data_IF_487765722867
#
_entry.id   IF_487765722867
#
_cell.length_a   1.000
_cell.length_b   1.000
_cell.length_c   1.000
_cell.angle_alpha   90.00
_cell.angle_beta   90.00
_cell.angle_gamma   90.00
#
_symmetry.space_group_name_H-M   'P 1'
#
loop_
_entity.id
_entity.type
_entity.pdbx_description
1 polymer ?
#
# COMPACT_ATOMS: atom_id res chain seq x y z
N UNK A 1 -24.05 5.49 29.79
CA UNK A 1 -22.89 5.09 30.27
C UNK A 1 -21.96 4.75 29.80
N UNK A 2 -20.82 5.99 29.76
CA UNK A 2 -20.00 6.50 28.62
C UNK A 2 -18.61 6.22 30.23
N UNK A 3 -17.78 4.98 29.77
CA UNK A 3 -16.89 4.77 31.08
C UNK A 3 -16.00 5.56 29.83
N UNK A 4 -14.77 6.46 30.46
CA UNK A 4 -14.08 6.60 31.11
C UNK A 4 -12.64 6.09 30.72
N UNK A 5 -11.95 6.34 29.80
CA UNK A 5 -10.49 5.91 28.94
C UNK A 5 -9.88 6.83 28.64
N UNK A 6 -8.78 7.30 29.57
CA UNK A 6 -7.94 8.77 29.52
C UNK A 6 -6.34 8.83 29.34
N UNK A 7 -6.06 9.20 28.55
CA UNK A 7 -4.60 9.81 28.17
C UNK A 7 -5.09 11.17 28.36
N UNK A 8 -6.06 11.46 29.06
CA UNK A 8 -6.61 13.34 29.51
C UNK A 8 -7.29 13.05 30.58
N UNK A 9 -7.25 14.38 31.04
CA UNK A 9 -8.61 14.29 32.45
C UNK A 9 -9.75 14.43 32.43
N UNK A 10 -10.15 13.87 33.31
CA UNK A 10 -11.71 14.50 33.72
C UNK A 10 -12.87 14.84 33.61
N UNK A 11 -12.79 15.19 31.91
CA UNK A 11 -13.69 16.18 31.34
C UNK A 11 -15.09 15.39 31.72
N UNK A 12 -15.58 16.00 32.66
CA UNK A 12 -17.52 15.38 32.73
C UNK A 12 -17.85 16.39 32.15
N UNK A 13 -18.88 15.92 30.75
CA UNK A 13 -19.41 16.97 30.11
C UNK A 13 -20.83 16.96 30.59
N UNK A 14 -20.94 18.51 31.46
CA UNK A 14 -22.12 19.54 31.13
C UNK A 14 -21.67 20.75 31.11
N UNK A 15 -22.91 21.81 29.99
CA UNK A 15 -23.22 22.75 30.08
C UNK A 15 -22.48 23.54 29.50
N UNK A 16 -22.38 23.98 27.94
CA UNK A 16 -22.43 25.33 27.36
C UNK A 16 -21.53 26.84 28.06
N UNK A 17 -21.26 27.19 27.05
CA UNK A 17 -20.44 28.42 27.13
C UNK A 17 -19.26 28.35 28.33
N UNK A 18 -18.00 28.32 27.66
CA UNK A 18 -16.86 29.53 27.08
C UNK A 18 -16.30 28.98 26.41
N UNK A 19 -15.70 29.92 25.18
CA UNK A 19 -14.50 29.60 24.55
C UNK A 19 -13.20 30.38 25.40
N UNK A 20 -11.49 29.54 25.08
CA UNK A 20 -10.61 29.46 24.64
C UNK A 20 -9.61 28.50 24.98
N UNK A 21 -8.66 27.89 24.31
CA UNK A 21 -7.63 26.72 24.73
C UNK A 21 -7.33 26.12 26.00
N UNK A 22 -8.29 25.22 25.97
CA UNK A 22 -7.78 23.67 26.93
C UNK A 22 -6.71 22.92 25.87
N UNK A 23 -5.64 23.24 25.79
CA UNK A 23 -4.60 22.35 24.93
C UNK A 23 -4.66 20.85 26.01
N UNK A 24 -5.12 20.01 25.28
CA UNK A 24 -4.39 18.84 24.90
C UNK A 24 -3.06 18.36 26.24
N UNK A 25 -3.35 17.84 26.95
CA UNK A 25 -2.27 17.71 28.37
C UNK A 25 -2.35 16.31 28.86
N UNK A 26 -1.56 15.18 28.67
CA UNK A 26 -1.58 14.26 29.34
C UNK A 26 -1.38 14.39 30.63
N UNK A 27 -2.40 14.32 31.32
CA UNK A 27 -2.97 15.08 32.65
C UNK A 27 -3.08 13.76 33.30
N UNK A 28 -2.19 13.62 34.72
CA UNK A 28 -1.60 12.38 35.84
C UNK A 28 -2.70 12.47 36.32
N UNK A 29 -4.16 11.81 36.17
CA UNK A 29 -5.18 11.07 37.19
C UNK A 29 -6.20 12.52 37.32
N UNK A 30 -5.42 13.64 37.54
CA UNK A 30 -6.37 15.15 38.15
C UNK A 30 -5.16 15.97 38.33
N UNK A 31 -5.72 17.60 37.99
CA UNK A 31 -4.87 18.19 37.89
C UNK A 31 -4.40 18.32 39.77
N UNK A 32 -4.94 18.21 40.83
CA UNK A 32 -4.47 17.90 42.06
C UNK A 32 -3.29 17.05 42.09
N UNK A 33 -3.07 15.71 41.32
CA UNK A 33 -2.72 14.46 41.31
C UNK A 33 -0.91 15.11 40.43
N UNK A 34 -1.17 16.00 39.77
CA UNK A 34 -0.22 16.65 39.10
C UNK A 34 0.49 18.04 39.77
N UNK A 35 -0.49 18.42 40.70
CA UNK A 35 0.03 19.19 41.74
C UNK A 35 0.84 18.92 43.13
N UNK A 36 0.34 17.81 43.58
CA UNK A 36 1.02 17.02 44.67
C UNK A 36 1.67 16.24 44.39
N UNK A 37 2.18 15.95 42.76
CA UNK A 37 3.34 15.24 42.68
C UNK A 37 4.53 16.46 42.36
N UNK A 38 4.33 17.61 41.93
CA UNK A 38 5.06 18.89 41.63
C UNK A 38 5.59 19.48 42.95
N UNK A 39 4.74 19.29 44.22
CA UNK A 39 4.67 20.20 45.46
C UNK A 39 6.43 20.04 45.70
N UNK A 40 6.24 18.88 46.23
CA UNK A 40 8.12 18.33 46.44
C UNK A 40 9.07 19.23 45.80
N UNK A 41 8.95 19.92 44.55
CA UNK A 41 10.08 19.85 43.73
C UNK A 41 10.93 20.93 44.16
N UNK A 42 12.51 20.63 44.26
CA UNK A 42 13.57 21.65 44.37
C UNK A 42 14.23 21.75 43.37
N UNK A 43 14.73 23.00 42.91
CA UNK A 43 15.68 23.32 41.84
C UNK A 43 17.00 23.54 42.76
N UNK A 44 18.04 22.39 42.89
CA UNK A 44 19.58 21.95 42.94
C UNK A 44 20.06 23.18 43.35
N UNK A 45 20.22 24.10 41.87
CA UNK A 45 21.04 25.39 41.84
C UNK A 45 20.75 26.40 42.75
N UNK A 46 19.55 26.38 43.29
CA UNK A 46 19.20 27.38 44.19
C UNK A 46 18.35 27.43 45.13
N UNK A 47 18.25 26.02 45.34
CA UNK A 47 17.88 25.30 46.82
C UNK A 47 15.83 25.64 47.26
N UNK A 48 15.33 26.15 46.04
CA UNK A 48 14.42 26.93 45.90
C UNK A 48 13.05 25.56 45.37
N UNK A 49 11.78 25.90 46.59
CA UNK A 49 10.67 25.49 45.65
C UNK A 49 10.01 25.62 44.21
N UNK A 50 10.05 25.26 42.89
CA UNK A 50 9.64 25.64 42.31
C UNK A 50 8.56 24.62 41.29
N UNK A 51 7.55 24.76 41.78
CA UNK A 51 6.69 24.08 40.74
C UNK A 51 6.09 24.25 39.97
N UNK A 52 6.69 25.56 39.08
CA UNK A 52 6.16 25.62 37.54
C UNK A 52 7.24 25.08 37.05
N UNK A 53 8.53 25.14 37.11
CA UNK A 53 9.88 24.35 36.58
C UNK A 53 9.53 22.65 36.93
N UNK A 54 8.75 22.15 38.03
CA UNK A 54 8.44 20.71 37.72
C UNK A 54 7.54 20.33 36.60
N UNK A 55 6.21 21.44 36.52
CA UNK A 55 4.95 21.20 35.60
C UNK A 55 5.77 21.50 33.58
N UNK A 56 6.83 22.30 33.43
CA UNK A 56 7.84 22.61 32.33
C UNK A 56 8.92 20.85 32.44
N UNK A 57 8.76 20.33 33.14
CA UNK A 57 10.20 18.97 33.19
C UNK A 57 8.65 17.86 32.72
N UNK A 58 7.52 17.67 33.32
CA UNK A 58 6.43 17.20 33.27
C UNK A 58 6.35 16.86 31.89
N UNK A 59 5.46 18.10 31.50
CA UNK A 59 5.43 18.29 29.98
C UNK A 59 6.76 18.44 29.04
N UNK A 60 7.85 18.66 29.04
CA UNK A 60 8.91 17.62 28.54
C UNK A 60 9.25 16.61 28.49
N UNK A 61 9.02 15.22 29.19
CA UNK A 61 9.20 14.38 29.42
C UNK A 61 7.80 13.26 28.56
N UNK A 62 6.52 13.56 28.89
CA UNK A 62 5.71 13.14 28.52
C UNK A 62 5.02 13.82 27.38
N UNK A 63 4.33 14.62 27.31
CA UNK A 63 3.78 15.76 26.82
C UNK A 63 4.58 15.82 25.21
N UNK A 64 5.57 16.58 25.34
CA UNK A 64 6.63 16.86 24.16
C UNK A 64 7.81 15.65 23.50
N UNK A 65 7.23 14.72 24.38
CA UNK A 65 8.39 13.61 24.06
C UNK A 65 7.41 12.65 22.91
N UNK A 66 8.09 12.38 21.55
CA UNK A 66 7.94 11.93 20.33
C UNK A 66 7.50 10.44 20.74
N UNK A 67 8.50 9.67 21.38
CA UNK A 67 8.44 8.31 21.84
C UNK A 67 7.33 8.38 22.32
N UNK A 68 6.94 8.74 23.75
CA UNK A 68 5.58 8.57 24.47
C UNK A 68 4.48 8.77 24.21
N UNK A 69 4.18 9.94 23.06
CA UNK A 69 3.00 10.11 21.96
C UNK A 69 3.03 9.39 21.09
N UNK A 70 4.07 8.20 20.59
CA UNK A 70 4.01 7.55 19.44
C UNK A 70 3.45 5.95 20.29
N UNK A 71 4.11 5.86 21.39
CA UNK A 71 3.50 4.77 22.28
C UNK A 71 2.16 4.32 22.61
N UNK A 72 1.40 5.92 22.91
CA UNK A 72 0.11 6.09 23.31
C UNK A 72 -1.10 5.71 22.52
N UNK A 73 -0.38 6.25 20.88
CA UNK A 73 -1.56 5.68 19.50
C UNK A 73 -1.44 4.41 19.39
N UNK A 74 -2.64 4.09 20.17
CA UNK A 74 -3.48 2.83 20.77
C UNK A 74 -4.65 3.23 19.79
N UNK A 75 -4.82 1.54 19.32
CA UNK A 75 -6.65 1.42 18.95
C UNK A 75 -8.02 1.87 19.76
N UNK A 76 -9.51 1.47 18.81
CA UNK A 76 -10.46 1.58 19.56
C UNK A 76 -10.51 0.41 20.13
N UNK A 77 -10.31 1.08 21.77
CA UNK A 77 -11.04 -0.55 23.25
C UNK A 77 -9.65 -0.67 23.83
N UNK A 78 -8.35 -0.07 23.70
CA UNK A 78 -7.33 -0.01 24.20
C UNK A 78 -6.90 1.15 24.81
N UNK A 79 -7.70 2.16 25.15
CA UNK A 79 -7.44 3.58 25.86
C UNK A 79 -7.22 2.72 27.33
N UNK A 80 -8.54 2.22 28.10
CA UNK A 80 -8.56 2.14 29.39
C UNK A 80 -7.22 1.51 29.58
N UNK A 81 -6.61 -0.11 29.13
CA UNK A 81 -4.70 -0.50 29.31
C UNK A 81 -3.82 0.65 29.18
N UNK A 82 -4.43 1.69 28.15
CA UNK A 82 -3.31 2.65 28.32
C UNK A 82 -3.30 3.27 29.67
N UNK A 83 -4.28 3.70 30.57
CA UNK A 83 -4.27 4.60 31.59
C UNK A 83 -3.44 3.80 32.37
N UNK A 84 -4.35 2.03 32.54
CA UNK A 84 -3.48 1.66 33.26
C UNK A 84 -1.97 1.37 33.54
N UNK A 85 -1.24 1.01 32.56
CA UNK A 85 0.39 0.96 32.61
C UNK A 85 0.25 2.85 32.90
N UNK A 86 0.31 3.80 32.34
CA UNK A 86 0.72 5.35 32.64
C UNK A 86 0.48 5.10 34.44
N UNK A 87 -0.80 4.81 35.13
CA UNK A 87 -0.90 4.74 36.80
C UNK A 87 0.25 3.94 36.81
N UNK A 88 0.56 3.06 36.37
CA UNK A 88 0.96 1.86 37.38
C UNK A 88 2.55 2.00 37.16
N UNK A 89 3.09 3.35 36.17
CA UNK A 89 4.24 4.32 36.51
C UNK A 89 4.37 5.19 37.31
N UNK A 90 3.18 5.82 37.34
CA UNK A 90 3.45 7.58 38.03
C UNK A 90 3.31 7.31 39.78
N UNK A 91 1.62 6.27 40.08
CA UNK A 91 1.62 6.24 41.49
C UNK A 91 3.05 6.34 42.58
N UNK A 92 3.25 5.22 41.87
CA UNK A 92 4.90 4.79 43.07
C UNK A 92 5.60 6.18 43.23
N UNK A 93 5.55 7.27 42.16
CA UNK A 93 6.62 8.20 42.28
C UNK A 93 5.61 9.17 43.40
N UNK A 94 4.17 9.43 42.93
CA UNK A 94 3.25 10.28 43.38
C UNK A 94 3.73 9.73 44.92
N UNK A 95 3.31 8.45 45.44
CA UNK A 95 3.27 7.73 47.02
C UNK A 95 4.85 8.47 47.56
N UNK A 96 5.83 8.37 46.87
CA UNK A 96 7.15 9.00 47.24
C UNK A 96 7.37 10.12 47.61
N UNK A 97 6.96 10.96 46.76
CA UNK A 97 7.12 12.80 46.85
C UNK A 97 6.12 12.95 47.36
N UNK A 98 5.10 12.54 47.51
CA UNK A 98 3.82 13.02 48.17
C UNK A 98 4.46 13.67 50.00
N UNK A 99 4.37 15.35 49.59
CA UNK A 99 4.83 16.19 51.26
C UNK A 99 6.42 16.31 51.23
N UNK A 100 6.93 15.53 50.18
CA UNK A 100 8.48 15.05 50.74
C UNK A 100 9.16 16.07 49.37
N UNK A 101 10.27 16.64 49.96
CA UNK A 101 11.15 17.85 49.22
C UNK A 101 11.90 16.58 48.38
N UNK A 102 12.28 16.61 47.01
CA UNK A 102 13.52 16.02 46.40
C UNK A 102 14.04 17.03 45.55
N UNK A 103 14.71 16.90 44.76
CA UNK A 103 15.95 17.69 43.64
C UNK A 103 15.40 17.04 42.15
N UNK A 104 15.50 18.53 41.62
CA UNK A 104 15.46 18.20 40.06
C UNK A 104 15.76 17.25 39.58
N UNK A 105 17.16 16.94 39.94
CA UNK A 105 17.61 15.26 39.12
C UNK A 105 17.00 14.25 39.61
N UNK A 106 16.08 13.92 40.88
CA UNK A 106 15.77 13.05 41.17
C UNK A 106 14.48 12.74 40.67
N UNK A 107 13.77 14.06 40.55
CA UNK A 107 12.23 14.07 39.53
C UNK A 107 12.98 13.70 38.49
N UNK A 108 13.60 14.31 38.05
CA UNK A 108 14.04 14.30 36.52
C UNK A 108 14.34 12.26 35.78
N UNK A 109 14.98 11.96 36.81
CA UNK A 109 15.61 10.22 37.06
C UNK A 109 14.42 9.12 36.30
N UNK A 110 13.21 9.95 37.69
CA UNK A 110 12.15 8.65 38.26
C UNK A 110 11.29 9.00 36.84
N UNK A 111 10.92 10.52 36.15
CA UNK A 111 9.61 10.94 35.52
C UNK A 111 10.57 10.08 34.32
N UNK A 112 12.10 10.21 33.69
CA UNK A 112 12.30 9.49 32.87
C UNK A 112 12.23 7.82 32.50
N UNK A 113 12.43 7.25 33.69
CA UNK A 113 12.68 6.07 33.96
C UNK A 113 10.47 5.85 33.73
N UNK A 114 10.03 6.63 34.20
CA UNK A 114 8.22 5.78 34.31
C UNK A 114 8.06 6.10 32.87
N UNK A 115 8.77 7.67 31.94
CA UNK A 115 8.29 7.36 30.32
C UNK A 115 8.77 6.47 29.58
N UNK A 116 10.04 6.03 30.18
CA UNK A 116 10.51 4.68 28.84
C UNK A 116 9.77 3.67 29.16
N UNK A 117 9.45 3.38 30.42
CA UNK A 117 8.93 1.98 30.71
C UNK A 117 7.35 1.82 30.61
N UNK A 118 6.66 3.34 30.24
CA UNK A 118 5.59 3.51 29.38
C UNK A 118 5.41 3.00 28.11
N UNK A 119 7.06 3.51 27.97
CA UNK A 119 6.81 3.37 26.37
C UNK A 119 7.11 1.88 25.78
N UNK A 120 8.04 0.95 26.66
CA UNK A 120 8.22 -0.08 26.76
C UNK A 120 6.62 -0.85 26.51
N UNK A 121 6.21 -0.61 27.88
CA UNK A 121 4.36 -1.60 28.16
C UNK A 121 3.55 -0.78 26.77
N UNK A 122 3.59 0.25 26.67
CA UNK A 122 2.02 0.60 25.28
C UNK A 122 2.77 0.21 23.98
N UNK A 123 4.12 0.05 23.82
CA UNK A 123 4.38 -0.22 22.50
C UNK A 123 3.65 -1.68 22.52
N UNK A 124 3.40 -2.52 23.46
CA UNK A 124 2.74 -3.94 23.30
C UNK A 124 1.35 -4.08 23.12
N UNK A 125 0.19 -3.43 23.21
CA UNK A 125 -0.84 -2.89 22.99
C UNK A 125 -0.87 -2.94 21.14
N UNK A 126 -1.62 -3.44 20.84
CA UNK A 126 -1.94 -3.52 19.02
C UNK A 126 -1.91 -2.43 18.82
N UNK A 127 -1.39 -2.08 17.67
CA UNK A 127 -1.17 -0.70 16.83
C UNK A 127 -2.09 -0.73 15.66
N UNK A 128 -2.97 0.28 15.60
CA UNK A 128 -3.84 0.41 14.49
C UNK A 128 -2.70 0.60 12.75
N UNK A 129 -3.12 -0.04 11.85
CA UNK A 129 -2.91 0.82 10.90
C UNK A 129 -2.48 2.22 10.51
N UNK A 130 -3.33 2.75 11.53
CA UNK A 130 -3.87 4.35 11.01
C UNK A 130 -4.82 4.73 10.20
N UNK A 131 -5.18 5.91 10.12
CA UNK A 131 -6.07 6.06 8.75
C UNK A 131 -5.32 5.88 7.48
N UNK A 132 -5.57 5.53 6.46
CA UNK A 132 -4.72 5.53 5.04
C UNK A 132 -6.02 6.66 4.36
N UNK A 133 -5.51 7.88 3.77
CA UNK A 133 -5.37 9.18 3.00
C UNK A 133 -5.31 8.43 1.40
N UNK A 134 -6.00 8.92 0.28
CA UNK A 134 -7.13 10.51 0.54
C UNK A 134 -8.52 9.88 0.53
N UNK A 135 -8.86 9.13 0.38
CA UNK A 135 -10.59 8.32 0.74
C UNK A 135 -10.93 7.35 1.52
N UNK A 136 -12.20 7.55 2.10
CA UNK A 136 -12.52 6.54 2.23
C UNK A 136 -12.86 6.44 3.94
N UNK A 137 -14.16 5.73 4.26
CA UNK A 137 -14.31 5.82 5.82
C UNK A 137 -13.98 4.34 6.72
N UNK A 138 -13.21 4.61 7.60
CA UNK A 138 -12.21 3.67 8.39
C UNK A 138 -12.51 3.62 9.54
N UNK A 139 -13.52 3.28 9.80
CA UNK A 139 -13.84 3.07 11.69
C UNK A 139 -13.15 2.34 12.09
N UNK A 140 -12.62 1.26 11.55
CA UNK A 140 -11.59 0.62 12.55
C UNK A 140 -9.88 1.03 12.46
N UNK A 141 -9.89 2.05 11.95
CA UNK A 141 -8.67 2.93 11.49
C UNK A 141 -8.17 3.84 12.68
N UNK A 142 -9.55 3.99 13.42
CA UNK A 142 -9.34 5.20 14.54
C UNK A 142 -8.67 5.16 15.59
N UNK A 143 -7.28 5.80 15.62
CA UNK A 143 -6.41 5.98 16.57
C UNK A 143 -6.69 7.27 17.82
N UNK A 144 -6.64 6.88 18.94
CA UNK A 144 -6.55 7.21 20.20
C UNK A 144 -5.95 8.32 20.24
N UNK A 145 -6.19 9.75 20.22
CA UNK A 145 -5.32 10.96 20.28
C UNK A 145 -5.01 11.39 21.76
N UNK A 146 -3.92 11.44 21.93
CA UNK A 146 -3.37 11.95 23.67
C UNK A 146 -3.69 13.47 23.85
N UNK A 147 -3.35 13.76 22.70
CA UNK A 147 -2.89 15.52 22.62
C UNK A 147 -4.80 15.75 22.50
N UNK A 148 -5.53 15.52 21.46
CA UNK A 148 -7.01 15.93 20.95
C UNK A 148 -8.06 15.24 22.34
N UNK A 149 -7.75 14.35 22.99
CA UNK A 149 -8.25 13.75 24.06
C UNK A 149 -9.61 13.16 22.69
N UNK A 150 -9.41 12.71 21.56
CA UNK A 150 -10.41 12.14 20.01
C UNK A 150 -10.01 11.06 19.98
N UNK A 151 -10.24 10.06 19.16
CA UNK A 151 -10.28 9.70 18.13
C UNK A 151 -10.14 10.42 16.88
N UNK A 152 -8.81 9.55 16.13
CA UNK A 152 -8.68 10.69 15.13
C UNK A 152 -9.74 9.90 14.07
N UNK A 153 -10.65 10.46 13.43
CA UNK A 153 -11.72 10.79 12.62
C UNK A 153 -10.80 10.14 11.21
N UNK A 154 -11.27 8.49 11.08
CA UNK A 154 -10.72 8.35 9.43
C UNK A 154 -11.96 8.71 8.57
N UNK A 155 -12.64 9.74 9.02
CA UNK A 155 -13.69 10.12 7.75
C UNK A 155 -13.43 10.96 6.89
N UNK A 156 -12.50 10.16 5.91
CA UNK A 156 -11.80 10.89 4.57
C UNK A 156 -13.31 11.07 3.50
N UNK A 157 -13.59 11.73 2.35
CA UNK A 157 -14.28 11.90 1.43
C UNK A 157 -14.31 10.47 0.59
N UNK A 158 -15.66 9.75 0.56
CA UNK A 158 -16.03 8.57 0.12
C UNK A 158 -15.43 8.51 -1.69
N UNK A 159 -15.19 9.50 -2.44
CA UNK A 159 -14.89 9.49 -3.54
C UNK A 159 -13.57 9.31 -3.83
N UNK A 160 -12.55 8.83 -4.05
CA UNK A 160 -11.33 8.41 -4.61
C UNK A 160 -11.03 8.81 -6.19
N UNK A 161 -9.69 9.73 -6.00
CA UNK A 161 -9.18 10.11 -7.42
C UNK A 161 -9.64 8.95 -8.56
N UNK A 162 -9.94 9.76 -9.27
CA UNK A 162 -10.18 8.66 -10.86
C UNK A 162 -8.80 8.25 -11.19
N UNK A 163 -9.00 6.97 -11.69
CA UNK A 163 -7.85 6.05 -12.48
C UNK A 163 -8.11 6.20 -13.42
N UNK A 164 -7.06 6.37 -15.00
CA UNK A 164 -7.25 6.91 -16.03
C UNK A 164 -6.69 5.50 -16.67
N UNK A 165 -7.43 4.96 -17.91
CA UNK A 165 -6.81 3.42 -18.10
C UNK A 165 -7.13 4.13 -19.51
N UNK A 166 -5.72 3.44 -20.62
CA UNK A 166 -5.79 3.78 -22.51
C UNK A 166 -5.56 2.46 -22.44
N UNK A 167 -6.36 1.49 -23.23
CA UNK A 167 -6.88 0.69 -23.62
C UNK A 167 -6.86 0.29 -25.45
N UNK A 168 -6.15 -0.93 -25.67
CA UNK A 168 -6.42 -0.81 -27.59
C UNK A 168 -7.64 -1.70 -27.26
N UNK A 169 -8.41 -1.77 -28.42
CA UNK A 169 -9.55 -2.71 -28.94
C UNK A 169 -9.19 -3.96 -28.69
N UNK A 170 -9.76 -4.98 -28.40
CA UNK A 170 -10.23 -6.70 -27.94
C UNK A 170 -8.72 -7.00 -27.12
N UNK A 171 -8.56 -5.13 -26.23
CA UNK A 171 -7.61 -6.00 -25.27
C UNK A 171 -8.62 -6.62 -24.14
N UNK A 172 -7.96 -7.48 -23.24
CA UNK A 172 -8.18 -7.81 -21.54
C UNK A 172 -8.08 -6.66 -20.63
N UNK A 173 -9.26 -6.08 -19.94
CA UNK A 173 -8.38 -5.59 -18.75
C UNK A 173 -9.27 -6.09 -17.34
N UNK A 174 -8.75 -5.15 -16.37
CA UNK A 174 -9.63 -5.99 -14.97
C UNK A 174 -9.21 -4.57 -14.26
N UNK A 175 -10.13 -3.85 -13.53
CA UNK A 175 -10.23 -3.00 -12.78
C UNK A 175 -10.45 -2.87 -11.31
N UNK A 176 -9.71 -2.78 -10.35
CA UNK A 176 -9.84 -3.39 -9.14
C UNK A 176 -10.56 -2.42 -7.99
N UNK A 177 -11.13 -2.44 -7.27
CA UNK A 177 -11.84 -2.05 -6.20
C UNK A 177 -10.75 -2.28 -5.21
N UNK A 178 -9.87 -1.90 -5.06
CA UNK A 178 -8.96 -2.42 -4.13
C UNK A 178 -8.28 -1.07 -3.38
N UNK A 179 -8.30 -1.09 -1.99
CA UNK A 179 -7.84 0.03 -0.64
C UNK A 179 -6.72 -0.32 -0.01
N UNK A 180 -5.87 0.59 0.36
CA UNK A 180 -4.92 -0.02 1.33
C UNK A 180 -5.46 -0.26 2.89
N UNK A 181 -6.51 -0.29 3.43
CA UNK A 181 -7.51 -0.31 4.46
C UNK A 181 -8.08 -1.86 4.38
N UNK A 182 -7.98 -2.18 5.62
CA UNK A 182 -9.15 -3.66 5.59
C UNK A 182 -10.67 -3.22 5.26
N UNK A 183 -11.11 -3.88 5.01
CA UNK A 183 -12.64 -3.79 4.72
C UNK A 183 -13.05 -4.40 5.67
N UNK A 184 -14.37 -4.49 5.74
CA UNK A 184 -15.03 -5.63 6.79
C UNK A 184 -15.70 -6.10 6.37
N UNK A 185 -15.76 -7.59 7.06
CA UNK A 185 -16.05 -8.80 6.31
C UNK A 185 -17.74 -9.13 5.56
N UNK A 186 -18.40 -8.28 5.99
CA UNK A 186 -19.80 -8.12 5.34
C UNK A 186 -19.87 -7.74 4.40
N UNK A 187 -18.93 -6.61 3.76
CA UNK A 187 -19.06 -6.19 2.72
C UNK A 187 -19.69 -6.18 1.31
N UNK A 188 -20.09 -5.62 0.43
CA UNK A 188 -20.91 -6.27 -0.92
C UNK A 188 -20.20 -4.41 -1.29
N UNK A 189 -19.34 -4.91 -2.70
CA UNK A 189 -18.85 -4.20 -3.81
C UNK A 189 -20.03 -4.28 -4.83
N UNK A 190 -20.47 -2.45 -5.51
CA UNK A 190 -21.31 -2.67 -6.31
C UNK A 190 -20.60 -2.44 -7.89
N UNK A 191 -20.55 -2.24 -8.81
CA UNK A 191 -20.06 -2.15 -9.68
C UNK A 191 -21.20 -1.48 -10.84
N UNK A 192 -20.48 -0.04 -11.49
CA UNK A 192 -21.54 1.19 -12.08
C UNK A 192 -20.83 1.26 -13.37
N UNK A 193 -21.41 1.65 -14.30
CA UNK A 193 -20.95 2.15 -15.70
C UNK A 193 -21.88 3.24 -16.31
N UNK A 194 -21.11 4.24 -17.00
CA UNK A 194 -21.47 5.24 -17.12
C UNK A 194 -20.70 5.22 -18.79
N UNK A 195 -21.62 5.23 -19.79
CA UNK A 195 -21.21 4.86 -21.11
C UNK A 195 -20.62 6.12 -21.69
N UNK A 196 -19.81 6.50 -21.65
CA UNK A 196 -19.33 7.59 -23.14
C UNK A 196 -19.39 9.10 -22.52
N UNK A 197 -19.63 8.58 -20.95
CA UNK A 197 -19.47 9.97 -20.03
C UNK A 197 -18.58 10.14 -19.17
N UNK A 198 -17.89 10.90 -18.73
CA UNK A 198 -16.63 11.76 -18.15
C UNK A 198 -17.14 11.81 -16.89
N UNK A 199 -18.08 11.19 -15.94
CA UNK A 199 -18.15 12.06 -14.67
C UNK A 199 -18.53 11.41 -13.71
N UNK A 200 -18.77 12.00 -12.73
CA UNK A 200 -18.23 11.47 -10.67
C UNK A 200 -19.75 11.57 -10.15
N UNK A 201 -21.25 11.39 -11.02
CA UNK A 201 -22.12 11.97 -10.37
C UNK A 201 -22.80 10.38 -10.46
N UNK A 202 -23.21 10.22 -9.37
CA UNK A 202 -23.38 8.67 -8.92
C UNK A 202 -24.76 8.37 -10.08
N UNK A 203 -25.63 9.14 -9.92
CA UNK A 203 -27.34 9.11 -10.81
C UNK A 203 -27.04 8.64 -12.44
N UNK A 204 -25.73 9.11 -12.87
CA UNK A 204 -25.73 8.69 -14.67
C UNK A 204 -24.99 7.72 -14.68
N UNK A 205 -24.66 6.82 -13.56
CA UNK A 205 -24.54 5.05 -13.34
C UNK A 205 -25.27 4.45 -13.56
N UNK A 206 -25.00 3.54 -14.18
CA UNK A 206 -25.93 2.38 -14.05
C UNK A 206 -25.58 1.23 -13.30
N UNK A 207 -25.89 0.41 -12.84
CA UNK A 207 -25.33 -0.85 -12.18
C UNK A 207 -25.08 -2.08 -12.73
N UNK A 208 -23.78 -2.56 -13.05
CA UNK A 208 -23.43 -3.90 -14.18
C UNK A 208 -23.45 -5.17 -13.01
N UNK A 209 -22.94 -5.30 -11.82
CA UNK A 209 -22.93 -6.45 -10.91
C UNK A 209 -22.51 -5.57 -9.62
N UNK A 210 -22.99 -6.66 -8.67
CA UNK A 210 -22.84 -6.85 -6.94
C UNK A 210 -22.22 -7.84 -6.52
N UNK A 211 -21.52 -7.56 -5.64
CA UNK A 211 -21.09 -8.96 -4.89
C UNK A 211 -19.83 -8.75 -4.04
N UNK A 212 -19.65 -9.88 -3.70
CA UNK A 212 -17.84 -9.72 -2.98
C UNK A 212 -16.93 -9.56 -3.49
N UNK A 213 -17.01 -9.55 -4.97
CA UNK A 213 -16.05 -9.46 -6.27
C UNK A 213 -15.39 -7.93 -6.53
N UNK A 214 -14.17 -7.72 -5.38
CA UNK A 214 -13.15 -6.74 -5.89
C UNK A 214 -12.86 -6.26 -7.37
N UNK A 215 -13.08 -7.45 -8.15
CA UNK A 215 -12.27 -6.94 -9.68
C UNK A 215 -13.40 -7.10 -10.06
N UNK A 216 -13.27 -6.42 -11.68
CA UNK A 216 -14.21 -6.15 -12.45
C UNK A 216 -13.09 -6.45 -13.95
N UNK A 217 -13.98 -7.41 -14.31
CA UNK A 217 -12.92 -7.94 -16.27
C UNK A 217 -13.90 -7.69 -16.97
N UNK A 218 -13.13 -7.13 -18.03
CA UNK A 218 -13.53 -7.00 -19.53
C UNK A 218 -12.69 -8.05 -20.14
N UNK A 219 -13.66 -9.24 -20.95
CA UNK A 219 -12.12 -9.93 -21.83
C UNK A 219 -11.54 -9.76 -23.36
N UNK A 220 -12.49 -8.55 -23.78
CA UNK A 220 -12.38 -7.79 -24.55
C UNK A 220 -12.90 -6.81 -25.20
N UNK A 221 -12.18 -5.40 -24.94
CA UNK A 221 -11.89 -4.13 -25.04
C UNK A 221 -12.89 -3.71 -26.24
N UNK A 222 -14.37 -3.09 -26.36
CA UNK A 222 -14.47 -2.34 -27.76
C UNK A 222 -14.45 -1.16 -27.32
N UNK A 223 -14.72 0.04 -28.65
CA UNK A 223 -15.46 1.05 -28.27
C UNK A 223 -16.63 1.45 -27.39
N UNK A 224 -17.57 0.88 -27.31
CA UNK A 224 -19.01 0.77 -26.46
C UNK A 224 -18.41 0.90 -24.80
N UNK A 225 -17.34 -0.15 -24.82
CA UNK A 225 -16.56 0.19 -22.79
C UNK A 225 -16.20 1.22 -22.63
N UNK A 226 -15.73 2.19 -23.59
CA UNK A 226 -15.48 3.62 -23.37
C UNK A 226 -16.65 4.10 -22.40
N UNK A 227 -15.71 4.55 -21.35
CA UNK A 227 -16.40 5.83 -20.52
C UNK A 227 -15.83 5.57 -18.68
N UNK A 228 -16.74 6.14 -17.91
CA UNK A 228 -16.37 5.63 -16.76
C UNK A 228 -17.35 4.71 -15.71
N UNK A 229 -16.29 3.94 -15.14
CA UNK A 229 -16.37 2.74 -14.33
C UNK A 229 -16.45 3.57 -13.24
N UNK A 230 -17.59 2.75 -11.83
CA UNK A 230 -17.64 3.40 -10.73
C UNK A 230 -17.52 1.93 -9.76
N UNK A 231 -16.60 1.26 -8.49
CA UNK A 231 -17.23 0.64 -7.51
C UNK A 231 -17.31 1.63 -6.24
N UNK A 232 -18.53 0.71 -5.43
CA UNK A 232 -18.83 1.44 -4.58
C UNK A 232 -19.13 -0.05 -3.43
N UNK A 233 -17.96 0.54 -2.68
CA UNK A 233 -18.13 -0.44 -1.44
C UNK A 233 -18.63 0.04 0.01
N UNK A 234 -19.60 -1.00 0.11
CA UNK A 234 -20.40 -1.20 1.33
C UNK A 234 -20.56 -1.83 2.38
N UNK A 235 -20.76 -1.50 3.37
CA UNK A 235 -21.04 -2.19 4.70
C UNK A 235 -22.10 -1.90 5.68
N UNK A 236 -23.00 -2.67 5.75
CA UNK A 236 -24.37 -2.70 6.80
C UNK A 236 -24.67 -0.97 6.71
N UNK A 237 -25.00 -0.97 4.88
CA UNK A 237 -25.92 -0.19 4.23
C UNK A 237 -25.48 1.53 4.26
N UNK A 238 -24.38 1.56 4.79
CA UNK A 238 -23.02 2.47 4.67
C UNK A 238 -22.39 2.62 3.63
N UNK A 239 -21.95 3.67 2.82
CA UNK A 239 -20.68 3.19 1.60
C UNK A 239 -19.19 3.53 2.16
N UNK A 240 -18.42 3.35 2.13
CA UNK A 240 -17.09 2.72 2.84
C UNK A 240 -16.25 4.20 1.50
N UNK A 241 -16.71 3.27 0.87
CA UNK A 241 -15.60 3.97 -0.26
C UNK A 241 -15.61 3.91 -2.02
N UNK A 242 -15.79 4.96 -2.72
CA UNK A 242 -16.11 5.12 -4.51
C UNK A 242 -14.85 5.07 -4.84
N UNK A 243 -14.41 4.11 -5.88
CA UNK A 243 -13.15 4.03 -6.82
C UNK A 243 -13.96 4.27 -8.12
N UNK A 244 -12.98 5.37 -9.00
CA UNK A 244 -13.37 5.65 -10.03
C UNK A 244 -12.15 5.22 -11.33
N UNK A 245 -13.07 4.23 -12.41
CA UNK A 245 -12.22 4.28 -13.67
C UNK A 245 -12.10 4.86 -14.94
N UNK A 246 -11.94 5.78 -15.44
CA UNK A 246 -12.03 5.99 -16.94
C UNK A 246 -11.38 4.99 -17.40
N UNK A 247 -11.74 4.64 -18.48
CA UNK A 247 -11.77 4.08 -19.26
C UNK A 247 -11.60 4.20 -20.85
N UNK A 248 -10.60 4.87 -21.60
CA UNK A 248 -10.40 4.95 -23.23
C UNK A 248 -9.87 4.10 -24.10
N UNK A 249 -10.61 3.54 -25.08
CA UNK A 249 -10.44 2.47 -25.93
C UNK A 249 -10.08 3.44 -27.22
N UNK A 250 -8.67 2.96 -27.43
CA UNK A 250 -8.11 3.00 -29.06
C UNK A 250 -8.40 2.59 -30.09
N UNK A 251 -9.17 2.56 -30.57
CA UNK A 251 -9.26 1.38 -32.31
C UNK A 251 -8.23 0.84 -32.20
N UNK A 252 -8.64 -0.53 -32.43
CA UNK A 252 -6.98 -1.46 -33.37
C UNK A 252 -7.03 -1.20 -34.71
N UNK A 253 -6.11 0.05 -35.26
CA UNK A 253 -6.05 0.08 -36.88
C UNK A 253 -5.32 -0.85 -37.43
N UNK A 254 -5.91 -1.79 -38.05
CA UNK A 254 -5.96 -2.73 -39.24
C UNK A 254 -4.56 -2.21 -40.00
N UNK A 255 -3.50 -2.19 -40.45
CA UNK A 255 -2.75 -1.22 -40.84
C UNK A 255 -2.30 -2.37 -41.87
N UNK A 256 -2.73 -3.68 -41.88
CA UNK A 256 -3.08 -3.60 -43.40
C UNK A 256 -4.29 -3.67 -44.36
N UNK A 257 -5.77 -3.08 -43.80
CA UNK A 257 -6.24 -2.93 -44.87
C UNK A 257 -6.70 -1.47 -45.62
N UNK A 258 -5.71 -0.20 -44.71
CA UNK A 258 -5.73 0.99 -45.50
C UNK A 258 -4.64 0.97 -46.60
N UNK A 259 -3.22 -0.14 -46.76
CA UNK A 259 -2.39 0.13 -47.61
C UNK A 259 -3.03 -1.22 -48.47
N UNK A 260 -3.89 -1.83 -48.42
CA UNK A 260 -4.40 -2.72 -49.19
C UNK A 260 -5.67 -1.91 -50.11
N UNK A 261 -6.48 -1.63 -49.61
CA UNK A 261 -7.54 -0.20 -50.00
C UNK A 261 -6.30 0.59 -51.08
N UNK A 262 -5.19 1.50 -50.99
CA UNK A 262 -4.54 2.58 -51.18
C UNK A 262 -3.89 1.54 -52.46
N UNK A 263 -3.34 0.29 -52.20
CA UNK A 263 -3.12 -0.85 -54.08
C UNK A 263 -4.34 -0.91 -54.77
N UNK A 264 -5.69 -1.24 -54.19
CA UNK A 264 -6.70 -1.56 -54.65
C UNK A 264 -7.11 -0.60 -55.29
N UNK A 265 -7.23 0.59 -54.86
CA UNK A 265 -7.27 2.31 -55.13
C UNK A 265 -6.62 2.76 -56.34
N UNK A 266 -5.42 2.39 -56.24
CA UNK A 266 -4.28 2.36 -57.14
C UNK A 266 -4.50 1.87 -58.50
N UNK A 267 -4.69 0.16 -58.61
CA UNK A 267 -5.36 -0.55 -59.51
C UNK A 267 -6.05 0.00 -60.02
N UNK A 268 -7.51 0.30 -59.27
CA UNK A 268 -8.79 0.48 -60.10
C UNK A 268 -8.67 1.94 -60.80
N UNK A 269 -8.22 3.46 -60.50
CA UNK A 269 -7.19 4.46 -61.41
C UNK A 269 -6.88 4.54 -61.98
N UNK A 270 -6.09 3.19 -62.69
CA UNK A 270 -4.95 2.54 -63.85
C UNK A 270 -6.26 1.94 -65.01
N UNK A 271 -7.65 1.85 -64.63
CA UNK A 271 -8.15 1.58 -65.57
C UNK A 271 -8.27 -0.04 -65.73
N UNK A 272 -7.60 -0.41 -64.84
CA UNK A 272 -7.00 -2.30 -65.46
C UNK A 272 -6.20 -2.22 -66.37
N UNK A 273 -5.34 -1.38 -66.73
CA UNK A 273 -4.08 -1.75 -67.74
C UNK A 273 -2.51 -1.34 -66.87
N UNK A 274 -2.52 -3.03 -67.00
CA UNK A 274 -1.28 -3.34 -66.45
C UNK A 274 -0.45 -2.70 -67.28
N UNK A 275 -0.02 -1.74 -67.83
CA UNK A 275 1.46 -1.60 -68.87
C UNK A 275 2.55 -2.12 -67.81
N UNK A 276 3.12 -3.09 -69.36
CA UNK A 276 4.09 -4.19 -68.86
C UNK A 276 5.07 -2.82 -68.43
N UNK A 277 5.88 -2.93 -67.31
CA UNK A 277 6.65 -2.19 -66.66
C UNK A 277 7.86 -2.70 -67.39
N UNK A 278 8.46 -2.01 -68.53
CA UNK A 278 9.50 -2.21 -69.46
C UNK A 278 10.53 -2.75 -68.41
N UNK A 279 10.98 -4.10 -68.33
CA UNK A 279 12.29 -4.70 -67.87
C UNK A 279 13.06 -4.29 -68.97
N UNK A 280 14.00 -3.47 -69.20
CA UNK A 280 14.61 -3.16 -69.97
C UNK A 280 15.72 -3.83 -68.91
N UNK A 281 15.63 -5.68 -69.20
CA UNK A 281 17.05 -6.94 -68.99
C UNK A 281 18.14 -6.05 -70.44
N UNK A 282 19.14 -5.61 -69.91
CA UNK A 282 20.53 -6.14 -70.85
C UNK A 282 21.15 -7.36 -70.13
N UNK A 283 21.00 -8.63 -71.03
CA UNK A 283 21.56 -9.65 -70.37
C UNK A 283 23.39 -9.12 -70.27
N UNK A 284 23.59 -10.14 -69.06
CA UNK A 284 25.00 -9.84 -68.95
C UNK A 284 25.32 -11.04 -67.55
N UNK A 285 25.68 -12.28 -67.93
CA UNK A 285 25.87 -13.75 -66.95
C UNK A 285 26.97 -13.79 -65.86
N UNK A 286 26.58 -12.89 -64.84
CA UNK A 286 27.25 -12.79 -63.95
C UNK A 286 26.32 -13.16 -62.52
N UNK A 287 26.54 -13.34 -61.38
CA UNK A 287 26.97 -14.51 -61.01
C UNK A 287 26.29 -14.96 -59.63
N UNK A 288 26.93 -15.76 -59.00
CA UNK A 288 25.81 -16.53 -57.90
C UNK A 288 25.83 -15.99 -56.36
N UNK A 289 25.54 -14.62 -55.78
CA UNK A 289 25.94 -14.28 -54.64
C UNK A 289 24.32 -15.01 -53.35
N UNK A 290 23.45 -14.64 -53.91
CA UNK A 290 22.03 -15.12 -53.38
C UNK A 290 21.85 -15.96 -52.56
N UNK A 291 22.39 -16.77 -54.15
CA UNK A 291 21.68 -18.61 -54.38
C UNK A 291 23.02 -19.02 -53.24
N UNK A 292 24.19 -18.27 -53.40
CA UNK A 292 25.13 -19.34 -52.12
C UNK A 292 25.11 -18.82 -51.09
N UNK A 293 24.44 -17.65 -50.63
CA UNK A 293 24.82 -17.16 -49.49
C UNK A 293 23.06 -18.29 -48.36
N UNK A 294 22.35 -18.51 -49.42
CA UNK A 294 21.23 -19.16 -48.86
C UNK A 294 21.77 -20.75 -48.75
N UNK A 295 23.02 -21.27 -50.17
CA UNK A 295 23.18 -22.64 -49.89
C UNK A 295 24.49 -22.65 -48.88
N UNK A 296 24.98 -21.33 -48.84
CA UNK A 296 26.30 -21.67 -47.15
C UNK A 296 25.48 -21.96 -46.06
N UNK A 297 24.43 -20.75 -45.63
CA UNK A 297 23.47 -21.06 -44.43
C UNK A 297 22.81 -22.48 -44.87
N UNK A 298 22.28 -22.68 -45.43
CA UNK A 298 21.85 -24.18 -45.42
C UNK A 298 23.07 -25.23 -45.38
N UNK A 299 23.68 -25.29 -45.99
CA UNK A 299 25.14 -26.32 -45.56
C UNK A 299 25.63 -26.01 -43.75
N UNK A 300 26.04 -24.62 -43.34
CA UNK A 300 26.42 -24.63 -42.29
C UNK A 300 25.49 -25.23 -40.89
N UNK A 301 24.20 -25.14 -41.58
CA UNK A 301 23.30 -25.63 -40.23
C UNK A 301 23.28 -27.01 -40.41
N UNK A 302 23.52 -27.45 -41.43
CA UNK A 302 23.40 -29.14 -41.67
C UNK A 302 24.90 -30.06 -41.44
N UNK A 303 25.95 -28.89 -41.30
CA UNK A 303 27.31 -29.36 -41.03
C UNK A 303 26.81 -29.40 -39.31
N UNK A 304 26.90 -28.22 -38.72
CA UNK A 304 25.71 -28.39 -37.29
C UNK A 304 25.35 -28.99 -36.65
N UNK A 305 24.45 -29.87 -37.34
CA UNK A 305 23.20 -30.91 -37.15
C UNK A 305 24.03 -31.89 -37.39
N UNK A 306 25.08 -32.15 -38.34
CA UNK A 306 25.62 -33.24 -37.74
C UNK A 306 27.33 -33.73 -37.18
N UNK A 307 27.39 -32.29 -36.62
CA UNK A 307 28.61 -32.60 -35.70
C UNK A 307 28.27 -32.66 -34.26
N UNK A 308 26.62 -32.42 -34.37
CA UNK A 308 25.56 -32.41 -32.85
C UNK A 308 25.72 -33.71 -32.72
N UNK A 309 25.27 -34.10 -33.81
CA UNK A 309 24.71 -36.05 -33.79
C UNK A 309 25.92 -37.00 -33.76
N UNK A 310 27.43 -36.19 -34.34
CA UNK A 310 28.29 -36.70 -33.94
C UNK A 310 29.12 -36.58 -33.28
N UNK A 311 29.42 -35.87 -32.09
CA UNK A 311 29.59 -35.95 -30.75
C UNK A 311 28.66 -36.86 -29.70
N UNK A 312 26.78 -36.59 -30.00
CA UNK A 312 26.76 -37.64 -29.18
C UNK A 312 26.34 -38.85 -29.89
N UNK A 313 27.11 -39.18 -30.43
CA UNK A 313 27.76 -40.70 -31.33
C UNK A 313 28.66 -41.14 -31.46
N UNK A 314 29.45 -40.34 -30.42
CA UNK A 314 31.11 -40.10 -30.06
C UNK A 314 30.82 -40.63 -28.84
N UNK A 315 30.10 -39.73 -27.85
CA UNK A 315 30.00 -40.03 -26.38
C UNK A 315 29.04 -41.32 -26.44
N UNK A 316 28.09 -41.73 -26.96
CA UNK A 316 27.74 -42.87 -27.10
C UNK A 316 28.74 -44.67 -27.16
N UNK A 317 29.30 -43.96 -28.15
CA UNK A 317 30.30 -45.14 -28.56
C UNK A 317 31.46 -44.44 -27.08
N UNK A 318 32.06 -44.38 -27.39
CA UNK A 318 32.78 -44.25 -25.93
C UNK A 318 32.20 -44.52 -24.12
N UNK A 319 31.15 -44.43 -24.05
CA UNK A 319 30.41 -44.72 -23.12
C UNK A 319 30.16 -46.79 -23.22
N UNK A 320 29.51 -46.97 -24.33
CA UNK A 320 29.82 -48.52 -24.54
C UNK A 320 31.20 -49.29 -24.58
N UNK A 321 32.34 -48.26 -25.18
CA UNK A 321 33.64 -49.05 -25.09
C UNK A 321 34.36 -49.45 -23.75
N UNK A 322 33.77 -48.65 -22.86
CA UNK A 322 34.54 -48.71 -21.08
C UNK A 322 34.24 -49.89 -20.80
N UNK A 323 33.48 -50.54 -20.07
CA UNK A 323 33.09 -52.03 -19.94
C UNK A 323 33.96 -53.42 -20.62
N UNK A 324 35.11 -53.70 -20.11
CA UNK A 324 35.54 -54.88 -19.76
C UNK A 324 36.90 -54.28 -19.60
N UNK A 325 37.46 -55.29 -18.34
CA UNK A 325 37.16 -56.36 -17.76
C UNK A 325 37.46 -56.18 -15.73
N UNK A 326 37.70 -57.12 -15.23
CA UNK A 326 37.27 -57.71 -14.10
C UNK A 326 37.21 -57.38 -12.44
N UNK A 327 36.96 -57.57 -11.55
CA UNK A 327 36.80 -57.87 -9.96
C UNK A 327 38.02 -58.98 -10.20
N UNK A 328 38.74 -59.13 -8.95
CA UNK A 328 39.18 -59.90 -8.11
C UNK A 328 40.38 -59.65 -7.35
N UNK A 329 40.26 -59.46 -6.01
CA UNK A 329 40.74 -60.45 -4.64
C UNK A 329 42.59 -60.51 -5.04
N UNK A 330 42.98 -60.01 -3.59
CA UNK A 330 43.80 -60.84 -2.93
C UNK A 330 45.23 -60.20 -2.12
N UNK A 331 45.44 -59.70 -1.26
CA UNK A 331 45.72 -59.89 -0.09
C UNK A 331 47.29 -60.01 0.48
N UNK A 332 48.16 -59.23 1.59
CA UNK A 332 49.50 -60.17 2.13
C UNK A 332 50.36 -58.99 2.27
N UNK A 333 51.04 -58.83 3.11
CA UNK A 333 52.69 -58.61 3.66
C UNK A 333 52.99 -57.01 3.54
N UNK A 334 53.28 -55.92 4.35
CA UNK A 334 54.41 -56.56 5.57
C UNK A 334 53.94 -55.38 6.48
#
# INVERSE_FOLDING_TARGET
MRREGRCCGNADFQTQHSPMNEEAKMRFKTDKDSLDLCWGFVILEHEVRNVDACFVMLNSIFDNNSRVREAARVGAGFDTQLNDIMDAQIQPILQDFHQRPHYDYVYEQRLQTAADNFVAAASLLPRVSGCFPPCGFQSDGAVYNCETCKYDSCEFPLDCPVVQMEVMENSRISMQCRVAFVLPKDFVAVWRFAQKLNTQQVEEFKEVTAGADLVFTIPSTSPQDQGMYQCEVFSEKRSIVRLYHHLSVSPQVEVGHSQLQEVFDLTLASGGSLLPVNLTSPFGPHGPVFSVLLGACVSAVLLLLLLSIGTVYAVSKSAVRGDVEPDADQESST
#
